data_IF_090179934159
#
_entry.id   IF_090179934159
#
_cell.length_a   1.000
_cell.length_b   1.000
_cell.length_c   1.000
_cell.angle_alpha   90.00
_cell.angle_beta   90.00
_cell.angle_gamma   90.00
#
_symmetry.space_group_name_H-M   'P 1'
#
loop_
_entity.id
_entity.type
_entity.pdbx_description
1 polymer ?
#
# COMPACT_ATOMS: atom_id res chain seq x y z
N UNK A 1 -2.67 11.95 17.23
CA UNK A 1 -2.65 11.28 15.98
C UNK A 1 -1.77 11.82 14.82
N UNK A 2 -1.31 11.49 13.86
CA UNK A 2 -0.55 12.52 12.66
C UNK A 2 -1.80 12.54 11.76
N UNK A 3 -2.52 13.34 10.96
CA UNK A 3 -3.51 12.87 9.89
C UNK A 3 -2.23 12.35 8.71
N UNK A 4 -3.16 11.82 8.01
CA UNK A 4 -2.36 11.29 6.88
C UNK A 4 -2.83 12.35 5.55
N UNK A 5 -2.07 12.72 5.32
CA UNK A 5 -2.03 13.56 3.50
C UNK A 5 -1.64 12.88 2.52
N UNK A 6 -2.18 13.18 1.56
CA UNK A 6 -2.32 12.56 -0.05
C UNK A 6 -0.67 12.83 -0.59
N UNK A 7 -0.70 11.76 -1.61
CA UNK A 7 0.56 12.15 -2.07
C UNK A 7 0.70 12.82 -3.10
N UNK A 8 1.68 13.49 -3.59
CA UNK A 8 2.33 14.75 -4.64
C UNK A 8 2.39 13.56 -6.03
N UNK A 9 2.10 13.77 -6.96
CA UNK A 9 2.35 12.95 -8.40
C UNK A 9 2.92 13.85 -9.47
N UNK A 10 4.25 13.36 -9.90
CA UNK A 10 5.14 14.49 -11.34
C UNK A 10 5.35 13.49 -11.64
N UNK A 11 4.86 13.82 -13.07
CA UNK A 11 6.01 13.33 -14.27
C UNK A 11 7.60 13.44 -14.18
N UNK A 12 7.94 14.07 -13.73
CA UNK A 12 9.76 15.00 -13.64
C UNK A 12 10.25 14.47 -12.85
N UNK A 13 11.77 14.46 -12.92
CA UNK A 13 12.36 14.58 -11.62
C UNK A 13 12.22 15.44 -10.98
N UNK A 14 12.03 15.53 -9.55
CA UNK A 14 12.06 16.82 -8.98
C UNK A 14 13.61 17.47 -8.65
N UNK A 15 13.78 18.42 -9.42
CA UNK A 15 14.88 18.69 -9.08
C UNK A 15 15.61 19.27 -7.63
N UNK A 16 16.97 18.54 -7.62
CA UNK A 16 17.73 18.34 -6.23
C UNK A 16 18.09 20.00 -5.77
N UNK A 17 17.72 20.18 -4.40
CA UNK A 17 18.06 21.42 -4.03
C UNK A 17 18.38 21.18 -2.79
N UNK A 18 19.94 21.96 -2.26
CA UNK A 18 20.85 21.90 -0.97
C UNK A 18 20.50 22.82 -0.41
N UNK A 19 20.92 22.79 0.94
CA UNK A 19 20.91 23.73 2.27
C UNK A 19 22.03 24.43 1.68
N UNK A 20 21.46 26.14 1.95
CA UNK A 20 22.29 26.84 1.27
C UNK A 20 22.88 26.83 0.20
N UNK A 21 22.32 26.05 -1.11
CA UNK A 21 22.47 25.77 -2.47
C UNK A 21 23.86 25.47 -2.67
N UNK A 22 24.70 24.71 -1.23
CA UNK A 22 25.80 23.86 -1.14
C UNK A 22 25.59 22.70 -1.36
N UNK A 23 26.31 21.90 -2.22
CA UNK A 23 26.17 20.54 -2.06
C UNK A 23 27.13 19.30 -0.70
N UNK A 24 28.05 20.25 -0.41
CA UNK A 24 28.42 19.64 0.85
C UNK A 24 27.92 20.06 2.01
N UNK A 25 26.73 20.98 2.29
CA UNK A 25 26.13 20.97 3.45
C UNK A 25 24.70 20.03 3.35
N UNK A 26 24.53 19.30 2.67
CA UNK A 26 23.32 18.23 2.62
C UNK A 26 22.25 18.39 1.94
N UNK A 27 21.41 17.89 1.71
CA UNK A 27 19.99 18.06 1.03
C UNK A 27 18.65 19.28 1.88
N UNK A 28 18.18 19.83 1.04
CA UNK A 28 17.53 21.06 2.06
C UNK A 28 16.12 20.41 2.60
N UNK A 29 15.97 20.33 3.64
CA UNK A 29 15.12 19.87 4.62
C UNK A 29 13.12 19.40 3.79
N UNK A 30 13.30 20.85 3.23
CA UNK A 30 12.07 21.06 2.79
C UNK A 30 11.59 20.34 1.35
N UNK A 31 12.68 19.85 0.59
CA UNK A 31 13.16 19.41 -0.47
C UNK A 31 13.10 17.55 -0.25
N UNK A 32 13.48 17.31 0.87
CA UNK A 32 13.44 15.87 1.91
C UNK A 32 12.03 15.68 2.03
N UNK A 33 11.25 16.31 2.43
CA UNK A 33 10.01 16.46 2.83
C UNK A 33 9.22 16.66 1.49
N UNK A 34 9.53 17.26 0.55
CA UNK A 34 9.07 16.69 -0.80
C UNK A 34 9.32 15.56 -1.73
N UNK A 35 10.33 15.16 -1.75
CA UNK A 35 11.08 13.73 -2.08
C UNK A 35 10.07 12.49 -1.32
N UNK A 36 10.01 12.79 0.25
CA UNK A 36 9.28 11.82 0.44
C UNK A 36 7.56 11.70 0.23
N UNK A 37 7.01 12.66 -0.45
CA UNK A 37 5.70 13.19 -0.87
C UNK A 37 5.41 12.85 -2.06
N UNK A 38 6.71 12.99 -2.86
CA UNK A 38 6.35 12.30 -4.11
C UNK A 38 6.39 11.14 -4.90
N UNK A 39 5.29 10.77 -5.52
CA UNK A 39 5.76 9.56 -6.43
C UNK A 39 5.32 9.94 -8.06
N UNK A 40 5.61 9.05 -8.61
CA UNK A 40 5.72 9.06 -9.95
C UNK A 40 4.56 9.09 -10.30
N UNK A 41 4.11 10.14 -11.55
CA UNK A 41 2.61 10.50 -11.94
C UNK A 41 1.79 9.19 -12.54
N UNK A 42 1.99 8.06 -13.45
CA UNK A 42 1.83 7.01 -13.24
C UNK A 42 1.39 6.13 -12.32
N UNK A 43 1.33 6.60 -11.09
CA UNK A 43 0.95 6.16 -10.22
C UNK A 43 -0.39 6.87 -9.56
N UNK A 44 -1.07 7.81 -10.11
CA UNK A 44 -1.75 8.27 -9.62
C UNK A 44 -3.54 7.65 -9.15
N UNK A 45 -3.47 6.49 -9.78
CA UNK A 45 -4.53 5.77 -9.74
C UNK A 45 -4.80 5.18 -8.77
N UNK A 46 -3.37 4.87 -8.10
CA UNK A 46 -3.97 4.26 -6.20
C UNK A 46 -4.11 5.16 -5.46
N UNK A 47 -4.60 6.08 -5.76
CA UNK A 47 -4.65 7.73 -4.85
C UNK A 47 -3.64 7.19 -3.06
N UNK A 48 -2.97 7.19 -3.25
CA UNK A 48 -2.23 6.74 -2.07
C UNK A 48 -1.92 8.34 -0.82
N UNK A 49 -2.01 7.41 0.43
CA UNK A 49 -2.16 8.56 0.77
C UNK A 49 -1.07 8.06 2.27
N UNK A 50 0.01 9.02 2.64
CA UNK A 50 0.57 8.64 3.39
C UNK A 50 0.42 9.47 5.09
N UNK A 51 1.43 8.48 5.74
CA UNK A 51 1.29 9.29 7.54
C UNK A 51 2.66 8.35 7.92
N UNK A 52 3.77 10.08 8.54
CA UNK A 52 5.27 9.70 9.20
C UNK A 52 4.65 9.19 10.76
N UNK A 53 5.10 8.60 10.87
CA UNK A 53 4.86 7.64 12.46
C UNK A 53 5.96 7.55 13.59
N UNK A 54 6.15 7.57 14.31
CA UNK A 54 7.69 7.68 14.93
C UNK A 54 7.60 5.74 15.24
N UNK A 55 8.90 5.05 14.82
CA UNK A 55 9.12 3.63 15.03
C UNK A 55 8.57 3.30 16.30
N UNK A 56 9.08 3.96 17.21
CA UNK A 56 8.35 3.69 19.07
C UNK A 56 6.76 3.44 18.85
N UNK A 57 6.08 3.56 18.10
CA UNK A 57 5.15 3.72 17.92
C UNK A 57 3.69 2.30 17.24
N UNK A 58 5.30 1.51 16.89
CA UNK A 58 4.61 0.23 16.05
C UNK A 58 5.50 -0.59 16.67
N UNK A 59 4.76 -2.08 16.10
CA UNK A 59 4.98 -3.81 16.57
C UNK A 59 6.24 -3.74 15.62
N UNK A 60 7.51 -4.58 16.72
CA UNK A 60 8.55 -4.95 16.29
C UNK A 60 8.67 -6.22 16.02
N UNK A 61 8.66 -7.16 14.62
CA UNK A 61 8.43 -8.00 14.10
C UNK A 61 9.36 -8.57 13.15
N UNK A 62 10.38 -9.74 13.47
CA UNK A 62 11.47 -10.06 12.40
C UNK A 62 12.34 -9.18 11.85
N UNK A 63 12.83 -7.64 12.48
CA UNK A 63 13.66 -6.45 12.48
C UNK A 63 12.71 -5.52 11.62
N UNK A 64 11.55 -5.75 11.33
CA UNK A 64 10.78 -4.97 10.97
C UNK A 64 9.66 -3.90 11.43
N UNK A 65 9.43 -2.93 11.18
CA UNK A 65 8.18 -2.45 12.39
C UNK A 65 6.87 -2.17 11.45
N UNK A 66 6.25 -2.36 12.09
CA UNK A 66 4.38 -2.56 11.98
C UNK A 66 3.58 -1.61 12.55
N UNK A 67 2.94 -0.88 11.67
CA UNK A 67 1.40 -0.37 12.51
C UNK A 67 0.65 -1.16 12.91
N UNK A 68 0.00 -0.83 14.03
CA UNK A 68 -1.08 -2.28 14.51
C UNK A 68 -2.46 -1.84 13.76
N UNK A 69 -3.41 -2.67 13.68
CA UNK A 69 -4.75 -2.39 13.18
C UNK A 69 -5.91 -2.22 14.35
N UNK A 70 -5.92 -1.31 14.37
CA UNK A 70 -6.84 -1.02 15.60
C UNK A 70 -8.38 -0.22 15.56
N UNK A 71 -8.49 0.79 15.78
CA UNK A 71 -10.23 1.58 15.67
C UNK A 71 -9.53 2.41 14.90
N UNK A 72 -8.45 3.19 15.21
CA UNK A 72 -8.15 3.87 14.21
C UNK A 72 -7.41 3.84 12.95
N UNK A 73 -6.65 2.16 12.38
CA UNK A 73 -6.98 2.14 11.28
C UNK A 73 -7.16 0.41 11.46
N UNK A 74 -7.98 0.55 10.57
CA UNK A 74 -8.78 -0.56 10.09
C UNK A 74 -8.42 -1.27 8.58
N UNK A 75 -8.26 -3.06 8.96
CA UNK A 75 -7.88 -3.30 7.53
C UNK A 75 -8.98 -4.04 7.19
N UNK A 76 -9.64 -3.07 5.83
CA UNK A 76 -10.44 -3.48 4.98
C UNK A 76 -10.50 -4.18 4.41
N UNK A 77 -9.05 -4.18 2.98
CA UNK A 77 -8.91 -4.97 2.07
C UNK A 77 -7.94 -5.70 1.91
N UNK A 78 -6.83 -6.64 1.47
CA UNK A 78 -6.53 -7.01 1.18
C UNK A 78 -5.75 -7.53 -0.71
N UNK A 79 -5.34 -6.68 -1.03
CA UNK A 79 -4.71 -6.77 -2.22
C UNK A 79 -3.45 -7.55 -2.92
N UNK A 80 -3.93 -9.21 -3.41
CA UNK A 80 -3.10 -9.94 -3.52
C UNK A 80 -2.37 -9.26 -4.72
N UNK A 81 -0.99 -9.13 -4.64
CA UNK A 81 -0.29 -9.01 -5.80
C UNK A 81 0.09 -10.31 -6.71
N UNK A 82 0.23 -9.14 -8.21
CA UNK A 82 0.44 -9.97 -9.30
C UNK A 82 1.28 -11.59 -9.42
N UNK A 83 2.80 -11.16 -8.81
CA UNK A 83 3.76 -11.75 -8.45
C UNK A 83 3.98 -12.41 -6.56
N UNK A 84 3.10 -12.07 -5.85
CA UNK A 84 2.96 -12.74 -4.87
C UNK A 84 2.74 -13.94 -4.96
N UNK A 85 4.01 -14.82 -4.37
CA UNK A 85 4.41 -16.39 -4.16
C UNK A 85 3.73 -17.01 -3.05
N UNK A 86 2.75 -16.23 -2.15
CA UNK A 86 2.26 -17.01 -0.64
C UNK A 86 1.10 -17.48 -1.51
N UNK A 87 0.48 -19.01 -1.18
CA UNK A 87 -0.69 -19.12 -1.74
C UNK A 87 -1.72 -18.85 -1.11
N UNK A 88 -2.89 -18.18 -2.28
CA UNK A 88 -3.84 -17.59 -1.97
C UNK A 88 -4.54 -18.03 -0.71
N UNK A 89 -4.78 -19.38 -0.73
CA UNK A 89 -5.63 -20.73 0.83
C UNK A 89 -4.79 -19.81 1.70
N UNK A 90 -4.06 -20.01 1.98
CA UNK A 90 -2.93 -19.12 3.09
C UNK A 90 -3.42 -18.08 3.72
N UNK A 91 -3.13 -17.06 2.72
CA UNK A 91 -3.98 -15.66 2.67
C UNK A 91 -5.06 -15.60 3.02
N UNK A 92 -6.07 -16.68 2.76
CA UNK A 92 -7.39 -16.68 2.98
C UNK A 92 -7.43 -16.71 4.37
N UNK A 93 -6.90 -18.11 4.70
CA UNK A 93 -6.88 -18.17 6.42
C UNK A 93 -6.21 -17.62 7.01
N UNK A 94 -5.17 -16.56 6.97
CA UNK A 94 -4.68 -15.62 7.88
C UNK A 94 -5.86 -14.09 7.55
N UNK A 95 -6.78 -14.10 6.84
CA UNK A 95 -7.65 -13.24 6.83
C UNK A 95 -8.66 -13.12 7.55
N UNK A 96 -9.23 -14.93 7.44
CA UNK A 96 -10.22 -15.62 7.88
C UNK A 96 -10.22 -15.17 10.02
N UNK A 97 -8.53 -14.62 10.16
CA UNK A 97 -8.52 -14.55 11.52
C UNK A 97 -8.71 -12.94 12.03
N UNK A 98 -8.83 -12.13 11.25
CA UNK A 98 -9.26 -10.79 11.81
C UNK A 98 -10.90 -10.85 11.74
N UNK A 99 -11.07 -9.27 12.26
CA UNK A 99 -11.96 -8.80 12.24
C UNK A 99 -13.45 -9.24 11.25
N UNK A 100 -13.36 -10.41 10.51
CA UNK A 100 -14.68 -10.81 9.30
C UNK A 100 -15.00 -10.23 8.68
N UNK A 101 -14.65 -8.70 8.25
CA UNK A 101 -15.05 -7.57 7.47
C UNK A 101 -13.77 -7.58 6.14
N UNK A 102 -12.85 -7.97 6.34
CA UNK A 102 -11.60 -7.68 5.57
C UNK A 102 -12.10 -8.70 4.03
N UNK A 103 -11.92 -8.02 2.96
CA UNK A 103 -11.66 -8.22 1.32
C UNK A 103 -10.75 -9.17 1.07
N UNK A 104 -10.43 -9.50 0.08
CA UNK A 104 -9.95 -10.08 -0.66
C UNK A 104 -9.77 -10.09 -2.00
N UNK A 105 -9.07 -9.48 -2.39
CA UNK A 105 -8.99 -8.97 -4.11
C UNK A 105 -7.36 -10.04 -4.72
N UNK A 106 -7.38 -10.32 -5.75
CA UNK A 106 -6.30 -10.97 -6.33
C UNK A 106 -5.92 -9.54 -7.29
N UNK A 107 -5.07 -9.43 -7.68
CA UNK A 107 -4.70 -8.30 -8.82
C UNK A 107 -3.73 -8.97 -9.73
N UNK A 108 -4.02 -8.00 -10.69
CA UNK A 108 -2.85 -8.61 -12.15
C UNK A 108 -2.50 -7.09 -12.43
N UNK A 109 -1.51 -7.08 -13.49
CA UNK A 109 -0.88 -6.04 -15.00
C UNK A 109 -2.16 -5.27 -15.45
N UNK A 110 -1.88 -4.38 -15.86
CA UNK A 110 -2.96 -3.68 -16.67
C UNK A 110 -2.24 -4.14 -17.93
N UNK A 111 -3.68 -4.81 -19.05
CA UNK A 111 -2.78 -5.34 -20.35
C UNK A 111 -1.96 -3.92 -21.31
N UNK A 112 -2.82 -2.35 -21.26
CA UNK A 112 -2.71 -1.86 -22.32
C UNK A 112 -2.03 -0.54 -21.61
N UNK A 113 -1.66 -0.38 -20.08
CA UNK A 113 -1.59 0.86 -19.08
C UNK A 113 -0.69 0.43 -17.97
N UNK A 114 0.33 1.45 -17.75
CA UNK A 114 0.79 0.72 -16.68
C UNK A 114 -0.38 1.48 -15.04
N UNK A 115 -0.94 0.40 -14.77
CA UNK A 115 -2.17 -0.15 -13.90
C UNK A 115 -1.68 -1.56 -13.15
N UNK A 116 -2.14 -1.42 -11.50
CA UNK A 116 -2.82 -3.02 -11.23
C UNK A 116 -3.95 -2.81 -10.99
N UNK A 117 -4.42 -3.79 -11.57
CA UNK A 117 -6.06 -3.51 -11.84
C UNK A 117 -6.52 -5.79 -11.09
N UNK A 118 -7.71 -5.67 -10.88
CA UNK A 118 -8.66 -6.44 -9.97
C UNK A 118 -8.35 -7.71 -11.39
N UNK A 119 -7.90 -9.05 -11.26
CA UNK A 119 -7.94 -10.21 -11.87
C UNK A 119 -10.02 -10.41 -11.74
N UNK A 120 -9.91 -10.31 -12.68
CA UNK A 120 -12.22 -10.43 -13.03
C UNK A 120 -12.18 -12.17 -12.82
N UNK A 121 -10.59 -12.95 -13.82
CA UNK A 121 -10.53 -14.60 -13.87
C UNK A 121 -10.96 -14.90 -12.40
N UNK A 122 -10.07 -14.11 -11.57
CA UNK A 122 -10.36 -14.71 -9.88
C UNK A 122 -11.79 -14.24 -9.25
N UNK A 123 -12.46 -13.07 -9.46
CA UNK A 123 -13.34 -12.72 -9.19
C UNK A 123 -14.58 -13.74 -9.65
N UNK A 124 -15.00 -14.21 -11.33
CA UNK A 124 -15.76 -14.91 -11.37
C UNK A 124 -15.51 -16.45 -10.92
N UNK A 125 -14.30 -17.07 -10.09
CA UNK A 125 -14.54 -18.11 -10.26
C UNK A 125 -14.76 -18.21 -8.54
N UNK A 126 -14.55 -17.22 -7.65
CA UNK A 126 -15.12 -16.97 -6.56
C UNK A 126 -16.53 -17.06 -6.33
N UNK A 127 -17.64 -16.67 -7.12
CA UNK A 127 -18.57 -16.26 -7.59
C UNK A 127 -19.12 -17.27 -7.83
N UNK A 128 -18.57 -18.61 -8.38
CA UNK A 128 -18.79 -20.13 -8.89
C UNK A 128 -19.07 -20.61 -8.11
N UNK A 129 -17.73 -20.67 -6.73
CA UNK A 129 -17.50 -21.77 -5.79
C UNK A 129 -18.95 -21.50 -5.19
N UNK A 130 -19.31 -23.08 -5.22
CA UNK A 130 -20.63 -23.30 -4.09
C UNK A 130 -20.66 -22.79 -2.72
N UNK A 131 -21.74 -21.98 -2.38
CA UNK A 131 -21.75 -21.00 -0.91
C UNK A 131 -21.95 -22.81 -0.21
N UNK A 132 -20.82 -23.25 0.24
CA UNK A 132 -20.48 -24.14 1.75
C UNK A 132 -21.59 -23.39 2.78
N UNK A 133 -23.15 -23.32 2.76
CA UNK A 133 -23.50 -23.46 4.06
C UNK A 133 -23.48 -24.12 5.01
N UNK A 134 -21.92 -24.40 6.47
CA UNK A 134 -22.46 -25.55 6.75
C UNK A 134 -23.58 -25.33 7.93
N UNK A 135 -24.39 -26.46 7.61
CA UNK A 135 -25.70 -26.70 8.63
C UNK A 135 -24.95 -27.02 10.28
#
# INVERSE_FOLDING_TARGET
MSTPFPVSYNKERVSVRFKNNDPNQGLAPEFVNELLRTKYEHWVYEGERRMFMSLDEGTKEGGLFFYPFDSSLLLKEVIVGPHCAIPLDRIENLVAKTNGSTSITKARLGFTRFEVVPDQRYERKKKQAPSNKQV
#
